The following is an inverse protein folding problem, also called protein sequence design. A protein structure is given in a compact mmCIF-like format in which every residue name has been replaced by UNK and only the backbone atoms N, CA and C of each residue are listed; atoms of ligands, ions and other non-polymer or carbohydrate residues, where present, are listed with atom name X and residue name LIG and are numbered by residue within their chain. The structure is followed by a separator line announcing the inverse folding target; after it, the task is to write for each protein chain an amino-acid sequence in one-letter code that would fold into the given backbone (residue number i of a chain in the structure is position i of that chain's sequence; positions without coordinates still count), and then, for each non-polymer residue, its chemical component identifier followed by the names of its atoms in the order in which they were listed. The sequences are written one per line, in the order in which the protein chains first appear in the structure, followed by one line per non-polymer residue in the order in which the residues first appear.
data_IF_376828716158
#
_entry.id   IF_376828716158
#
_cell.length_a   1.000
_cell.length_b   1.000
_cell.length_c   1.000
_cell.angle_alpha   90.00
_cell.angle_beta   90.00
_cell.angle_gamma   90.00
#
_symmetry.space_group_name_H-M   'P 1'
#
loop_
_entity.id
_entity.type
_entity.pdbx_description
1 polymer ?
#
# COMPACT_ATOMS: atom_id res chain seq x y z
N UNK A 1 14.26 6.37 43.66
CA UNK A 1 15.12 7.13 42.39
C UNK A 1 13.96 7.66 41.57
N UNK A 2 13.41 8.55 41.54
CA UNK A 2 12.91 9.34 40.82
C UNK A 2 13.65 9.84 39.39
N UNK A 3 12.65 9.59 38.52
CA UNK A 3 12.73 10.64 37.08
C UNK A 3 11.26 10.47 36.06
N UNK A 4 10.23 11.64 37.07
CA UNK A 4 9.09 11.74 35.77
C UNK A 4 9.32 12.93 34.85
N UNK A 5 8.33 13.14 33.89
CA UNK A 5 7.84 12.96 32.48
C UNK A 5 8.33 13.51 31.61
N UNK A 6 8.50 12.64 30.33
CA UNK A 6 7.94 13.60 29.01
C UNK A 6 6.86 12.70 28.25
N UNK A 7 6.16 12.81 27.25
CA UNK A 7 5.67 14.31 26.96
C UNK A 7 4.62 13.73 26.67
N UNK A 8 3.06 13.79 26.99
CA UNK A 8 1.72 13.98 26.49
C UNK A 8 1.64 14.07 25.20
N UNK A 9 1.54 13.85 23.92
CA UNK A 9 1.66 13.74 22.70
C UNK A 9 -0.21 13.45 22.67
N UNK A 10 -1.00 14.44 22.17
CA UNK A 10 -2.80 13.96 22.47
C UNK A 10 -3.00 13.16 20.57
N UNK A 11 -2.02 13.05 20.11
CA UNK A 11 -2.55 12.89 18.35
C UNK A 11 -2.22 11.60 18.37
N UNK A 12 -1.63 10.81 19.23
CA UNK A 12 -1.58 9.07 19.45
C UNK A 12 -2.98 8.61 19.95
N UNK A 13 -3.54 9.34 21.02
CA UNK A 13 -4.65 8.64 21.41
C UNK A 13 -5.97 8.70 20.72
N UNK A 14 -6.15 9.16 19.13
CA UNK A 14 -7.17 9.08 18.53
C UNK A 14 -6.79 8.69 17.22
N UNK A 15 -5.86 7.41 17.69
CA UNK A 15 -5.70 6.39 16.44
C UNK A 15 -6.22 5.53 16.83
N UNK A 16 -7.02 4.91 17.82
CA UNK A 16 -7.34 3.80 18.32
C UNK A 16 -8.62 3.85 19.06
N UNK A 17 -9.37 4.64 18.50
CA UNK A 17 -10.92 5.10 19.45
C UNK A 17 -11.81 5.49 18.14
N UNK A 18 -12.38 4.93 16.89
CA UNK A 18 -14.20 4.73 16.60
C UNK A 18 -14.11 3.39 16.28
N UNK A 19 -14.71 2.65 16.81
CA UNK A 19 -15.93 1.95 17.14
C UNK A 19 -16.54 1.66 18.12
N UNK A 20 -17.65 2.83 18.33
CA UNK A 20 -19.15 2.10 19.17
C UNK A 20 -20.48 2.42 17.65
N UNK A 21 -20.34 1.63 16.64
CA UNK A 21 -21.90 1.50 16.32
C UNK A 21 -22.53 0.51 17.16
N UNK A 22 -23.99 0.34 17.79
CA UNK A 22 -24.63 -0.70 18.32
C UNK A 22 -24.29 -1.86 17.42
N UNK A 23 -24.87 -2.91 18.15
CA UNK A 23 -24.20 -4.37 17.11
C UNK A 23 -25.72 -5.01 16.68
N UNK A 24 -26.54 -4.33 16.58
CA UNK A 24 -28.01 -5.06 16.41
C UNK A 24 -28.82 -4.49 15.32
N UNK A 25 -28.00 -4.37 14.14
CA UNK A 25 -28.98 -4.42 12.64
C UNK A 25 -27.62 -4.10 11.60
N UNK A 26 -26.36 -4.81 11.91
CA UNK A 26 -25.68 -4.70 10.65
C UNK A 26 -25.23 -5.79 9.30
N UNK A 27 -25.78 -7.62 10.24
CA UNK A 27 -24.88 -8.53 9.53
C UNK A 27 -25.48 -8.73 8.66
N UNK A 28 -26.71 -8.04 7.12
CA UNK A 28 -26.90 -8.41 6.42
C UNK A 28 -26.79 -7.36 5.35
N UNK A 29 -25.99 -6.19 5.41
CA UNK A 29 -25.60 -5.26 4.78
C UNK A 29 -24.05 -4.75 4.75
N UNK A 30 -23.21 -5.82 5.35
CA UNK A 30 -21.81 -5.27 5.53
C UNK A 30 -21.04 -6.14 4.56
N UNK A 31 -21.72 -7.25 3.76
CA UNK A 31 -20.75 -7.84 3.44
C UNK A 31 -19.89 -7.26 2.04
N UNK A 32 -18.41 -7.10 2.16
CA UNK A 32 -17.98 -6.67 1.29
C UNK A 32 -18.12 -6.68 -0.47
N UNK A 33 -18.20 -6.16 -1.24
CA UNK A 33 -17.86 -6.59 -2.83
C UNK A 33 -16.51 -7.26 -2.86
N UNK A 34 -17.27 -8.28 -4.03
CA UNK A 34 -16.02 -8.99 -4.65
C UNK A 34 -15.06 -8.12 -4.84
N UNK A 35 -15.32 -7.57 -5.41
CA UNK A 35 -13.95 -5.74 -6.02
C UNK A 35 -12.96 -5.52 -5.07
N UNK A 36 -14.05 -5.09 -3.50
CA UNK A 36 -13.73 -4.56 -2.52
C UNK A 36 -12.60 -5.86 -2.11
N UNK A 37 -12.62 -6.79 -1.64
CA UNK A 37 -12.07 -7.97 -1.03
C UNK A 37 -10.92 -7.95 -2.20
N UNK A 38 -11.33 -8.38 -3.66
CA UNK A 38 -9.43 -8.71 -4.45
C UNK A 38 -8.80 -6.95 -4.22
N UNK A 39 -9.23 -5.93 -4.41
CA UNK A 39 -8.16 -4.71 -4.10
C UNK A 39 -8.02 -4.81 -2.44
N UNK A 40 -8.36 -5.50 -1.51
CA UNK A 40 -8.13 -5.72 0.05
C UNK A 40 -6.42 -6.44 -0.12
N UNK A 41 -6.90 -7.38 -0.74
CA UNK A 41 -6.00 -8.28 -1.09
C UNK A 41 -4.71 -8.33 -1.74
N UNK A 42 -4.81 -7.92 -2.91
CA UNK A 42 -3.88 -6.70 -3.62
C UNK A 42 -2.99 -5.74 -2.80
N UNK A 43 -3.79 -5.00 -2.52
CA UNK A 43 -2.98 -4.11 -1.22
C UNK A 43 -2.22 -4.57 0.26
N UNK A 44 -2.59 -5.67 0.76
CA UNK A 44 -1.89 -6.40 1.39
C UNK A 44 -0.85 -7.37 0.84
N UNK A 45 -0.79 -7.61 -0.44
CA UNK A 45 0.11 -8.24 -1.17
C UNK A 45 1.16 -7.46 -2.11
N UNK A 46 0.95 -5.78 -1.44
CA UNK A 46 2.29 -5.21 -1.72
C UNK A 46 2.81 -4.75 -0.98
N UNK A 47 4.22 -5.77 -0.41
CA UNK A 47 5.11 -5.06 0.11
C UNK A 47 5.89 -3.89 -0.14
N UNK A 48 5.90 -2.88 0.99
CA UNK A 48 7.14 -1.53 0.25
C UNK A 48 7.81 -1.13 1.35
N UNK A 49 9.21 -1.74 1.63
CA UNK A 49 10.24 -1.06 2.51
C UNK A 49 10.34 0.19 1.97
N UNK A 50 11.03 0.88 3.44
CA UNK A 50 11.54 2.56 3.30
C UNK A 50 12.59 2.52 4.45
N UNK A 51 13.55 2.84 3.33
CA UNK A 51 14.92 2.77 3.98
C UNK A 51 15.18 4.73 3.90
N UNK A 52 16.17 5.25 5.01
CA UNK A 52 17.03 6.38 4.83
C UNK A 52 18.46 6.18 4.69
N UNK A 53 18.85 7.15 3.44
CA UNK A 53 20.08 7.26 3.73
C UNK A 53 20.78 8.90 3.80
N UNK A 54 21.54 9.29 4.22
CA UNK A 54 22.14 10.25 4.67
C UNK A 54 21.85 11.32 2.59
N UNK A 55 21.50 10.67 1.81
CA UNK A 55 21.02 11.32 0.86
C UNK A 55 19.86 11.34 0.27
N UNK A 56 19.39 10.40 0.87
CA UNK A 56 18.05 10.24 0.15
C UNK A 56 17.03 9.20 1.30
N UNK A 57 15.25 9.21 1.07
CA UNK A 57 14.75 8.04 1.00
C UNK A 57 14.28 7.35 0.11
N UNK A 58 14.82 6.12 0.38
CA UNK A 58 13.93 5.11 -0.76
C UNK A 58 12.98 4.06 0.02
N UNK A 59 11.61 3.90 -1.96
CA UNK A 59 10.96 3.30 -1.23
C UNK A 59 11.23 1.95 -2.08
N UNK A 60 11.04 0.66 -1.85
CA UNK A 60 11.57 -0.67 -2.34
C UNK A 60 9.76 -1.17 -2.26
N UNK A 61 8.98 -1.37 -3.66
CA UNK A 61 8.09 -1.75 -3.80
C UNK A 61 7.86 -3.26 -4.25
N UNK A 62 7.50 -4.09 -4.39
CA UNK A 62 7.57 -5.65 -4.51
C UNK A 62 6.02 -5.78 -5.93
N UNK A 63 6.07 -5.47 -6.90
CA UNK A 63 5.51 -5.12 -8.26
C UNK A 63 5.85 -6.17 -9.14
N UNK A 64 5.89 -7.58 -8.57
CA UNK A 64 6.10 -8.74 -9.75
C UNK A 64 4.72 -8.80 -10.89
N UNK A 65 5.23 -8.55 -11.84
CA UNK A 65 4.69 -9.35 -12.94
C UNK A 65 3.53 -8.03 -13.74
N UNK A 66 3.99 -6.62 -12.91
CA UNK A 66 3.51 -4.86 -13.97
C UNK A 66 4.45 -4.94 -14.52
N UNK A 67 3.74 -4.17 -15.86
CA UNK A 67 5.27 -3.03 -16.33
C UNK A 67 5.38 -1.64 -15.81
N UNK A 68 6.29 -0.94 -16.36
CA UNK A 68 6.26 0.19 -15.53
C UNK A 68 5.14 1.25 -15.81
N UNK A 69 4.74 1.20 -16.64
CA UNK A 69 3.47 1.52 -17.39
C UNK A 69 2.24 1.72 -16.38
N UNK A 70 2.45 0.25 -15.89
CA UNK A 70 0.97 -0.03 -15.05
C UNK A 70 0.95 0.51 -13.66
N UNK A 71 2.30 0.65 -13.41
CA UNK A 71 2.32 1.66 -12.29
C UNK A 71 2.70 3.11 -11.99
N UNK A 72 1.68 3.62 -11.41
CA UNK A 72 1.35 5.09 -11.24
C UNK A 72 2.11 5.72 -9.71
N UNK A 73 3.36 6.47 -9.94
CA UNK A 73 3.72 7.53 -8.47
C UNK A 73 3.64 8.64 -8.54
N UNK A 74 3.37 9.25 -7.87
CA UNK A 74 2.91 10.64 -7.49
C UNK A 74 2.83 11.34 -6.21
N UNK A 75 3.23 12.21 -5.67
CA UNK A 75 2.57 13.50 -5.04
C UNK A 75 1.77 14.00 -4.98
N UNK A 76 1.00 13.97 -4.13
CA UNK A 76 -0.46 14.53 -3.46
C UNK A 76 0.05 15.57 -2.97
N UNK A 77 -0.73 16.73 -3.10
CA UNK A 77 -0.86 18.18 -2.31
C UNK A 77 1.07 18.55 -1.78
N UNK A 78 0.83 18.72 -0.69
CA UNK A 78 2.56 18.85 -0.77
C UNK A 78 3.71 17.95 -0.24
N UNK A 79 2.97 16.58 0.03
CA UNK A 79 4.27 16.10 0.60
C UNK A 79 3.70 14.31 0.79
N UNK A 80 2.32 14.02 -0.11
CA UNK A 80 1.94 12.78 0.04
C UNK A 80 2.61 12.03 -0.93
N UNK A 81 3.49 10.94 -0.95
CA UNK A 81 3.87 9.72 -2.13
C UNK A 81 2.97 9.01 -2.35
N UNK A 82 2.12 9.20 -2.94
CA UNK A 82 1.38 7.74 -3.81
C UNK A 82 1.92 6.99 -4.86
N UNK A 83 1.84 5.42 -4.69
CA UNK A 83 1.80 4.59 -5.33
C UNK A 83 0.91 3.70 -5.64
N UNK A 84 0.61 3.51 -6.41
CA UNK A 84 -0.55 2.78 -7.27
C UNK A 84 -1.12 2.34 -8.48
N UNK A 85 -1.70 1.27 -8.37
CA UNK A 85 -1.87 0.32 -9.64
C UNK A 85 -2.56 -0.69 -9.70
N UNK A 86 -2.51 -1.43 -10.79
CA UNK A 86 -3.46 -2.52 -11.05
C UNK A 86 -3.29 -3.59 -11.15
N UNK A 87 -3.34 -5.14 -10.06
CA UNK A 87 -2.86 -6.34 -10.88
C UNK A 87 -4.21 -7.19 -11.60
N UNK A 88 -4.15 -7.37 -12.66
CA UNK A 88 -4.69 -7.99 -13.51
C UNK A 88 -4.35 -9.56 -13.94
N UNK A 89 -5.07 -10.11 -14.03
CA UNK A 89 -4.67 -11.80 -14.62
C UNK A 89 -5.26 -11.79 -16.14
N UNK A 90 -4.18 -12.12 -16.96
CA UNK A 90 -4.82 -12.52 -17.94
C UNK A 90 -5.90 -13.58 -18.47
N UNK A 91 -6.65 -12.99 -19.11
CA UNK A 91 -8.19 -13.72 -19.87
C UNK A 91 -7.46 -15.07 -20.33
N UNK A 92 -7.61 -16.34 -19.64
CA UNK A 92 -7.00 -17.72 -20.24
C UNK A 92 -7.76 -18.28 -21.47
N UNK A 93 -6.65 -18.39 -22.17
CA UNK A 93 -7.19 -19.38 -23.00
C UNK A 93 -7.80 -20.84 -22.72
N UNK A 94 -9.17 -21.58 -23.38
CA UNK A 94 -9.71 -22.27 -22.70
C UNK A 94 -8.87 -23.89 -22.21
N UNK A 95 -7.77 -23.96 -22.96
CA UNK A 95 -6.84 -24.83 -22.26
C UNK A 95 -5.91 -24.96 -21.62
N UNK A 96 -5.84 -23.56 -20.37
CA UNK A 96 -5.21 -23.64 -19.46
C UNK A 96 -5.81 -24.13 -18.19
N UNK A 97 -5.90 -24.84 -17.25
CA UNK A 97 -5.97 -25.61 -15.87
C UNK A 97 -4.73 -25.10 -14.98
N UNK A 98 -5.56 -24.43 -13.91
CA UNK A 98 -5.01 -23.76 -13.18
C UNK A 98 -5.25 -24.87 -11.43
N UNK A 99 -3.88 -25.30 -11.31
CA UNK A 99 -4.06 -26.39 -10.13
C UNK A 99 -4.09 -25.63 -8.25
N UNK A 100 -3.64 -24.28 -8.57
CA UNK A 100 -3.99 -23.43 -7.55
C UNK A 100 -3.41 -21.94 -7.86
N UNK A 101 -4.02 -21.01 -6.73
CA UNK A 101 -4.03 -19.82 -7.22
C UNK A 101 -3.84 -18.85 -5.79
N UNK A 102 -2.96 -18.28 -5.59
CA UNK A 102 -2.23 -17.80 -4.37
C UNK A 102 -2.03 -16.30 -4.90
N UNK A 103 -1.77 -15.83 -5.78
CA UNK A 103 -1.45 -14.51 -6.25
C UNK A 103 -2.68 -13.40 -6.64
N UNK A 104 -2.76 -12.68 -5.75
CA UNK A 104 -3.90 -11.22 -5.44
C UNK A 104 -4.07 -10.73 -6.91
N UNK A 105 -5.05 -10.77 -7.67
CA UNK A 105 -5.74 -9.55 -8.49
C UNK A 105 -6.32 -7.97 -7.82
N UNK A 106 -6.77 -7.33 -8.22
CA UNK A 106 -7.07 -6.18 -8.02
C UNK A 106 -6.62 -4.71 -8.00
N UNK A 107 -6.59 -3.63 -7.83
CA UNK A 107 -6.19 -2.30 -7.40
C UNK A 107 -4.99 -2.41 -5.55
N UNK A 108 -4.01 -1.87 -6.03
CA UNK A 108 -3.19 -1.28 -4.79
C UNK A 108 -3.08 -0.32 -4.49
N UNK A 109 -2.77 0.78 -3.43
CA UNK A 109 -2.94 1.56 -2.58
C UNK A 109 -1.43 1.81 -2.10
N UNK A 110 -0.29 2.59 -2.19
CA UNK A 110 0.21 2.54 -0.73
C UNK A 110 0.68 4.30 -0.97
N UNK A 111 0.13 4.94 0.72
CA UNK A 111 0.62 6.37 0.35
C UNK A 111 1.83 6.40 1.42
N UNK A 112 2.32 7.52 1.54
CA UNK A 112 3.70 8.30 2.52
C UNK A 112 3.43 9.09 2.44
N UNK A 113 4.00 9.72 4.03
CA UNK A 113 4.07 11.15 4.42
C UNK A 113 5.67 11.22 4.01
N UNK A 114 5.96 12.21 2.74
CA UNK A 114 7.00 12.44 2.78
C UNK A 114 7.31 13.60 3.86
N UNK A 115 8.30 13.78 4.62
CA UNK A 115 9.07 15.11 5.26
C UNK A 115 9.25 16.46 4.33
N UNK A 116 8.85 17.74 5.09
CA UNK A 116 8.86 18.74 4.44
C UNK A 116 10.01 19.15 3.71
N UNK A 117 11.24 18.64 4.20
CA UNK A 117 12.54 19.10 3.29
C UNK A 117 12.85 18.29 2.02
N UNK A 118 12.03 17.67 1.84
CA UNK A 118 11.96 16.78 0.10
C UNK A 118 11.79 17.56 -0.99
N UNK A 119 13.16 17.62 -2.06
CA UNK A 119 13.11 18.24 -2.99
C UNK A 119 11.66 17.49 -4.05
N UNK A 120 10.55 17.99 -4.23
CA UNK A 120 9.77 16.83 -5.04
C UNK A 120 9.93 16.83 -6.44
N UNK A 121 10.51 17.91 -6.85
CA UNK A 121 11.34 17.89 -8.46
C UNK A 121 12.46 17.03 -8.66
N UNK A 122 13.42 16.22 -7.61
CA UNK A 122 14.40 14.94 -7.74
C UNK A 122 13.94 13.85 -7.46
N UNK A 123 12.14 13.75 -7.05
CA UNK A 123 11.81 12.34 -7.30
C UNK A 123 11.79 11.49 -8.34
N UNK A 124 12.90 10.44 -8.32
CA UNK A 124 13.21 9.35 -9.53
C UNK A 124 12.22 8.01 -8.73
N UNK A 125 11.88 7.56 -9.79
CA UNK A 125 11.52 6.11 -9.83
C UNK A 125 12.00 5.13 -11.47
N UNK A 126 12.23 3.98 -10.37
CA UNK A 126 13.22 3.20 -11.45
C UNK A 126 12.45 1.38 -11.41
N UNK A 127 12.32 0.73 -12.10
CA UNK A 127 11.73 -0.82 -12.19
C UNK A 127 12.95 -1.67 -12.05
N UNK A 128 13.22 -2.68 -11.44
CA UNK A 128 14.34 -3.86 -11.78
C UNK A 128 14.03 -5.47 -11.68
N UNK A 129 14.23 -6.00 -12.56
CA UNK A 129 13.57 -7.08 -12.51
C UNK A 129 14.58 -7.74 -11.90
N UNK A 130 14.42 -8.31 -10.40
CA UNK A 130 15.63 -9.39 -9.62
C UNK A 130 14.94 -10.65 -10.06
N UNK A 131 16.16 -11.46 -10.93
CA UNK A 131 15.59 -12.89 -11.41
C UNK A 131 17.01 -13.52 -10.53
N UNK A 132 16.97 -13.91 -9.34
CA UNK A 132 17.87 -14.32 -8.54
C UNK A 132 18.06 -16.23 -9.40
N UNK A 133 18.92 -16.56 -9.65
CA UNK A 133 19.59 -17.51 -10.55
C UNK A 133 19.45 -18.80 -9.59
#
# INVERSE_FOLDING_TARGET
MALTPFSNDPLLNSLFRLSHIPDEFSTLFDAPTSRFVKDSHAMASTAVDVKETPEAFKFIADLPGLKKEEVRVQVEGKNLLTISGERSREVKDETEKYHRVERSTGKFLRRFRLPDNVEVDKIAASTETVCSP
#
